data_IF_848958117330
#
_entry.id   IF_848958117330
#
_cell.length_a   1.000
_cell.length_b   1.000
_cell.length_c   1.000
_cell.angle_alpha   90.00
_cell.angle_beta   90.00
_cell.angle_gamma   90.00
#
_symmetry.space_group_name_H-M   'P 1'
#
loop_
_entity.id
_entity.type
_entity.pdbx_description
1 polymer ?
#
# COMPACT_ATOMS: atom_id res chain seq x y z
N UNK A 1 9.44 16.14 -18.23
CA UNK A 1 10.71 15.31 -18.67
C UNK A 1 11.02 14.70 -17.32
N UNK A 2 11.90 16.03 -16.84
CA UNK A 2 13.35 15.62 -15.68
C UNK A 2 12.73 14.81 -14.95
N UNK A 3 11.27 15.25 -14.25
CA UNK A 3 10.55 14.72 -13.10
C UNK A 3 10.60 13.13 -13.30
N UNK A 4 9.82 12.66 -14.33
CA UNK A 4 9.29 11.19 -14.61
C UNK A 4 10.99 10.72 -14.57
N UNK A 5 12.12 11.17 -15.25
CA UNK A 5 13.07 10.56 -15.43
C UNK A 5 13.57 10.15 -13.56
N UNK A 6 13.49 10.83 -12.62
CA UNK A 6 13.86 11.16 -11.39
C UNK A 6 13.35 9.82 -10.71
N UNK A 7 11.82 10.04 -10.69
CA UNK A 7 10.56 8.91 -10.68
C UNK A 7 11.00 7.53 -10.97
N UNK A 8 11.19 7.30 -12.45
CA UNK A 8 11.76 6.29 -13.10
C UNK A 8 13.14 5.61 -12.17
N UNK A 9 14.29 6.27 -12.07
CA UNK A 9 15.87 6.20 -11.49
C UNK A 9 14.90 5.58 -10.04
N UNK A 10 14.52 6.51 -9.09
CA UNK A 10 14.35 5.95 -8.15
C UNK A 10 13.57 4.92 -7.62
N UNK A 11 12.37 4.54 -8.69
CA UNK A 11 11.97 3.37 -8.35
C UNK A 11 12.50 1.82 -8.92
N UNK A 12 13.60 2.34 -9.51
CA UNK A 12 14.67 1.14 -10.14
C UNK A 12 15.31 1.01 -9.04
N UNK A 13 15.89 2.48 -8.66
CA UNK A 13 17.15 1.82 -7.06
C UNK A 13 16.10 1.10 -5.69
N UNK A 14 14.57 1.06 -5.66
CA UNK A 14 13.66 0.43 -4.88
C UNK A 14 13.21 -0.49 -5.34
N UNK A 15 13.37 -1.39 -6.89
CA UNK A 15 13.52 -2.72 -6.81
C UNK A 15 14.57 -3.25 -6.66
N UNK A 16 15.68 -2.94 -6.78
CA UNK A 16 17.50 -3.29 -6.48
C UNK A 16 16.97 -3.62 -4.88
N UNK A 17 16.60 -2.42 -4.04
CA UNK A 17 16.90 -2.54 -2.59
C UNK A 17 15.27 -3.67 -2.16
N UNK A 18 14.65 -3.99 -3.14
CA UNK A 18 13.66 -4.36 -2.46
C UNK A 18 14.39 -5.98 -2.78
N UNK A 19 14.76 -6.59 -3.44
CA UNK A 19 15.35 -8.03 -3.25
C UNK A 19 16.41 -7.59 -2.10
N UNK A 20 16.94 -6.86 -1.35
CA UNK A 20 17.57 -6.90 0.14
C UNK A 20 16.66 -6.78 0.69
N UNK A 21 15.35 -6.21 0.99
CA UNK A 21 14.57 -5.89 1.85
C UNK A 21 13.41 -6.93 2.21
N UNK A 22 12.90 -7.90 1.05
CA UNK A 22 12.06 -9.02 1.03
C UNK A 22 12.73 -10.23 2.40
N UNK A 23 13.92 -10.45 1.71
CA UNK A 23 14.52 -11.48 3.16
C UNK A 23 14.29 -11.49 4.23
N UNK A 24 14.11 -9.61 4.51
CA UNK A 24 14.83 -9.12 5.75
C UNK A 24 13.52 -9.17 6.67
N UNK A 25 12.58 -8.49 5.89
CA UNK A 25 10.90 -8.29 6.84
C UNK A 25 10.03 -9.56 6.32
N UNK A 26 10.35 -10.70 5.85
CA UNK A 26 10.51 -11.90 6.12
C UNK A 26 10.65 -12.69 7.33
N UNK A 27 12.10 -12.46 7.53
CA UNK A 27 12.48 -12.63 8.88
C UNK A 27 12.36 -11.95 10.19
N UNK A 28 11.98 -10.72 9.85
CA UNK A 28 11.16 -9.59 10.69
C UNK A 28 9.82 -10.44 11.25
N UNK A 29 9.01 -11.06 10.26
CA UNK A 29 8.09 -11.39 10.62
C UNK A 29 7.50 -12.65 11.28
N UNK A 30 8.88 -13.75 10.98
CA UNK A 30 8.80 -14.44 12.12
C UNK A 30 9.30 -14.51 13.12
N UNK A 31 9.88 -12.80 13.43
CA UNK A 31 9.78 -13.03 15.08
C UNK A 31 8.76 -12.38 15.38
N UNK A 32 8.31 -11.51 14.61
CA UNK A 32 7.31 -10.23 15.62
C UNK A 32 6.65 -9.94 13.92
N UNK A 33 5.46 -10.22 13.72
CA UNK A 33 3.90 -10.18 12.92
C UNK A 33 4.15 -8.52 12.83
N UNK A 34 4.19 -7.77 14.12
CA UNK A 34 3.63 -6.64 14.51
C UNK A 34 4.70 -5.23 14.00
N UNK A 35 5.69 -5.97 13.90
CA UNK A 35 6.95 -5.22 13.67
C UNK A 35 6.89 -4.94 12.49
N UNK A 36 6.75 -6.36 11.28
CA UNK A 36 7.40 -6.79 10.07
C UNK A 36 5.41 -5.39 9.43
N UNK A 37 4.40 -5.59 9.85
CA UNK A 37 3.75 -4.76 9.47
C UNK A 37 4.01 -3.68 9.45
N UNK A 38 4.80 -2.82 11.12
CA UNK A 38 5.08 -1.27 10.78
C UNK A 38 6.46 -0.98 10.25
N UNK A 39 6.87 -1.77 10.33
CA UNK A 39 8.43 -1.78 8.44
C UNK A 39 8.20 -1.73 7.40
N UNK A 40 7.18 -2.16 6.93
CA UNK A 40 6.80 -2.28 5.50
C UNK A 40 5.50 -1.32 5.59
N UNK A 41 4.80 -0.80 6.39
CA UNK A 41 3.95 0.11 6.16
C UNK A 41 4.93 1.50 6.10
N UNK A 42 6.06 2.09 7.02
CA UNK A 42 6.86 3.21 6.73
C UNK A 42 7.66 2.90 5.74
N UNK A 43 8.67 2.08 5.36
CA UNK A 43 9.16 1.47 3.82
C UNK A 43 8.05 2.19 3.39
N UNK A 44 6.68 1.70 2.75
CA UNK A 44 6.24 1.75 1.30
C UNK A 44 5.67 3.51 1.65
N UNK A 45 5.21 3.86 2.99
CA UNK A 45 5.27 5.68 2.94
C UNK A 45 6.34 6.46 2.89
N UNK A 46 7.17 6.01 3.13
CA UNK A 46 8.54 6.87 2.22
C UNK A 46 8.87 6.56 1.10
N UNK A 47 8.98 6.04 0.27
CA UNK A 47 8.56 5.54 -1.11
C UNK A 47 7.55 6.85 -1.45
N UNK A 48 6.52 6.32 -1.47
CA UNK A 48 5.53 7.30 -1.96
C UNK A 48 5.47 9.06 -1.75
N UNK A 49 6.13 9.19 -0.64
CA UNK A 49 6.37 10.60 -0.11
C UNK A 49 7.45 11.07 -0.98
N UNK A 50 8.77 9.86 -1.11
CA UNK A 50 9.67 10.72 -2.43
C UNK A 50 9.02 10.77 -4.07
N UNK A 51 8.10 9.98 -4.05
CA UNK A 51 7.42 9.69 -5.66
C UNK A 51 6.79 11.23 -5.67
N UNK A 52 6.25 11.61 -4.26
CA UNK A 52 4.79 12.59 -4.37
C UNK A 52 6.19 14.14 -4.71
N UNK A 53 7.44 13.94 -4.08
CA UNK A 53 8.40 14.84 -3.81
C UNK A 53 9.35 15.05 -5.08
N UNK A 54 9.50 13.91 -5.94
CA UNK A 54 10.14 14.09 -7.18
C UNK A 54 8.95 14.72 -8.07
N UNK A 55 7.65 14.02 -8.17
CA UNK A 55 6.50 14.55 -9.19
C UNK A 55 6.29 15.88 -8.66
N UNK A 56 7.15 16.56 -7.89
CA UNK A 56 6.47 18.17 -7.62
C UNK A 56 4.87 18.28 -7.17
N UNK A 57 4.01 17.25 -6.71
CA UNK A 57 3.22 17.15 -5.87
C UNK A 57 3.10 17.29 -4.71
N UNK A 58 2.33 18.91 -4.59
CA UNK A 58 1.84 19.25 -3.19
C UNK A 58 0.64 18.79 -2.53
N UNK A 59 0.36 18.33 -1.05
CA UNK A 59 -0.96 17.72 -0.77
C UNK A 59 -1.27 18.15 0.40
N UNK A 60 -2.29 19.08 0.35
CA UNK A 60 -2.87 19.26 1.87
C UNK A 60 -4.25 18.32 2.43
N UNK A 61 -3.99 17.51 3.25
CA UNK A 61 -4.87 16.44 4.31
C UNK A 61 -5.38 17.29 4.89
N UNK A 62 -7.05 17.19 5.00
CA UNK A 62 -7.97 17.70 5.70
C UNK A 62 -8.82 16.63 6.81
N UNK A 63 -8.74 16.61 7.63
CA UNK A 63 -10.01 15.88 8.64
C UNK A 63 -9.42 14.76 9.18
N UNK A 64 -7.55 14.70 9.18
CA UNK A 64 -7.48 13.22 9.29
C UNK A 64 -7.52 13.06 10.96
N UNK A 65 -7.66 13.89 12.00
CA UNK A 65 -8.43 14.49 13.30
C UNK A 65 -9.59 13.70 13.41
N UNK A 66 -10.13 13.62 12.54
CA UNK A 66 -11.60 12.52 12.43
C UNK A 66 -11.06 11.28 12.44
N UNK A 67 -10.75 10.41 12.26
CA UNK A 67 -10.40 9.08 12.21
C UNK A 67 -10.26 8.84 13.13
N UNK A 68 -10.95 7.73 13.39
CA UNK A 68 -11.12 6.79 14.60
C UNK A 68 -9.58 6.02 14.96
N UNK A 69 -9.43 6.26 15.98
CA UNK A 69 -7.61 5.56 16.48
C UNK A 69 -8.07 4.15 17.38
N UNK A 70 -9.47 3.74 17.48
CA UNK A 70 -8.93 2.54 18.57
C UNK A 70 -10.22 1.83 18.13
N UNK A 71 -11.06 2.37 17.07
CA UNK A 71 -11.95 1.03 16.09
C UNK A 71 -10.96 0.94 14.38
N UNK A 72 -11.71 -0.26 14.13
CA UNK A 72 -11.47 -0.71 12.27
C UNK A 72 -12.59 0.39 11.60
N UNK A 73 -11.54 0.80 10.58
CA UNK A 73 -12.03 2.20 9.56
C UNK A 73 -12.02 1.11 8.10
N UNK A 74 -13.07 1.75 7.33
CA UNK A 74 -13.03 1.53 6.24
C UNK A 74 -13.26 2.52 5.64
N UNK A 75 -12.04 2.83 4.75
CA UNK A 75 -12.23 4.04 3.65
C UNK A 75 -12.61 3.75 2.35
N UNK A 76 -13.52 4.50 1.92
CA UNK A 76 -13.99 4.61 0.76
C UNK A 76 -13.91 6.33 0.14
N UNK A 77 -13.09 6.37 -1.12
CA UNK A 77 -13.20 7.12 -1.45
C UNK A 77 -13.65 7.54 -3.28
N UNK A 78 -13.17 8.34 -3.67
CA UNK A 78 -13.29 8.15 -5.38
C UNK A 78 -11.93 8.41 -5.91
N UNK A 79 -11.58 7.23 -6.70
CA UNK A 79 -10.53 7.11 -7.38
C UNK A 79 -10.28 6.94 -8.88
N UNK A 80 -9.81 8.52 -9.09
CA UNK A 80 -9.46 8.32 -10.51
C UNK A 80 -8.60 8.03 -10.58
N UNK A 81 -7.44 7.99 -10.27
CA UNK A 81 -6.06 7.92 -11.26
C UNK A 81 -4.91 7.10 -9.83
N UNK A 82 -3.83 6.86 -10.53
CA UNK A 82 -2.92 5.85 -9.90
C UNK A 82 -2.46 6.77 -8.65
N UNK A 83 -2.24 8.18 -8.92
CA UNK A 83 -1.98 9.20 -7.76
C UNK A 83 -2.64 9.21 -6.25
N UNK A 84 -3.78 8.91 -6.71
CA UNK A 84 -4.84 8.66 -5.76
C UNK A 84 -4.49 7.69 -4.23
N UNK A 85 -3.91 6.84 -4.40
CA UNK A 85 -2.94 5.25 -3.78
C UNK A 85 -2.11 6.01 -3.69
N UNK A 86 -1.65 6.91 -4.12
CA UNK A 86 0.71 7.35 -3.66
C UNK A 86 0.35 7.98 -2.42
N UNK A 87 -0.60 9.31 -3.02
CA UNK A 87 -1.44 10.24 -1.70
C UNK A 87 -1.51 9.64 -0.73
N UNK A 88 -3.13 9.06 -0.66
CA UNK A 88 -3.58 8.17 0.59
C UNK A 88 -2.77 7.74 1.02
N UNK A 89 -1.99 6.58 0.78
CA UNK A 89 -1.58 5.76 1.52
C UNK A 89 0.38 6.39 2.26
N UNK A 90 0.58 6.98 1.19
CA UNK A 90 1.94 8.02 2.22
C UNK A 90 1.13 9.04 3.58
N UNK A 91 -0.16 8.93 3.85
CA UNK A 91 -0.63 9.79 4.85
C UNK A 91 -1.53 8.28 5.69
N UNK A 92 -1.91 7.40 5.53
CA UNK A 92 -2.49 6.51 6.14
C UNK A 92 -1.84 6.39 7.79
N UNK A 93 -2.81 7.14 8.80
CA UNK A 93 -1.94 6.62 10.23
C UNK A 93 -1.52 5.19 10.48
N UNK A 94 -2.27 4.49 10.52
CA UNK A 94 -1.80 2.86 10.73
C UNK A 94 -2.04 1.95 9.33
N UNK A 95 -1.55 0.89 9.51
CA UNK A 95 -1.56 -0.46 8.69
C UNK A 95 -3.22 -0.25 8.24
N UNK A 96 -3.09 -0.35 6.72
CA UNK A 96 -4.40 -0.45 5.70
C UNK A 96 -4.25 -0.95 4.86
N UNK A 97 -4.92 -2.14 4.24
CA UNK A 97 -4.83 -2.94 3.33
C UNK A 97 -5.69 -1.95 1.97
N UNK A 98 -5.46 -2.29 1.00
CA UNK A 98 -6.15 -1.90 0.14
C UNK A 98 -6.81 -2.95 -1.16
N UNK A 99 -8.13 -2.47 -1.59
CA UNK A 99 -8.71 -3.81 -2.52
C UNK A 99 -8.13 -3.70 -3.69
N UNK A 100 -7.30 -4.01 -3.96
CA UNK A 100 -6.86 -3.66 -5.28
C UNK A 100 -7.21 -4.82 -6.61
N UNK A 101 -7.09 -3.99 -8.27
CA UNK A 101 -7.19 -4.93 -9.50
C UNK A 101 -6.23 -6.52 -9.44
N UNK A 102 -6.63 -7.32 -9.76
CA UNK A 102 -6.04 -8.67 -9.84
C UNK A 102 -4.84 -8.75 -10.48
N UNK A 103 -4.62 -7.69 -11.24
CA UNK A 103 -3.79 -7.51 -12.38
C UNK A 103 -2.57 -7.58 -11.56
N UNK A 104 -2.37 -6.46 -10.37
CA UNK A 104 -1.58 -6.16 -9.96
C UNK A 104 -0.64 -7.29 -9.30
N UNK A 105 -1.12 -8.61 -9.26
CA UNK A 105 -0.25 -9.76 -8.89
C UNK A 105 0.51 -10.03 -9.86
N UNK A 106 0.71 -9.89 -11.58
CA UNK A 106 1.56 -10.22 -12.29
C UNK A 106 2.79 -9.51 -11.89
N UNK A 107 3.19 -8.22 -11.21
CA UNK A 107 3.88 -7.50 -11.31
C UNK A 107 4.73 -7.87 -9.85
N UNK A 108 5.48 -8.70 -9.75
CA UNK A 108 6.47 -9.59 -8.69
C UNK A 108 6.59 -8.80 -7.41
N UNK A 109 7.46 -7.37 -7.24
CA UNK A 109 7.64 -6.35 -6.72
C UNK A 109 6.57 -5.61 -5.60
N UNK A 110 5.77 -5.72 -6.64
CA UNK A 110 4.41 -4.91 -6.02
C UNK A 110 3.55 -5.91 -5.43
N UNK A 111 3.29 -6.78 -6.52
CA UNK A 111 2.58 -8.32 -5.42
C UNK A 111 3.28 -8.37 -3.76
N UNK A 112 4.31 -8.62 -3.80
CA UNK A 112 4.95 -8.34 -2.58
C UNK A 112 4.77 -7.90 -1.48
N UNK A 113 5.21 -6.34 -2.19
CA UNK A 113 4.92 -5.28 -0.51
C UNK A 113 3.43 -5.23 -0.58
N UNK A 114 2.18 -5.31 -1.57
CA UNK A 114 1.34 -5.20 -1.38
C UNK A 114 0.86 -6.29 -0.33
N UNK A 115 1.01 -7.25 -0.33
CA UNK A 115 1.36 -8.77 0.15
C UNK A 115 1.66 -8.29 1.74
N UNK A 116 2.54 -7.64 2.24
CA UNK A 116 2.94 -7.45 3.51
C UNK A 116 2.43 -6.15 4.06
N UNK A 117 1.23 -5.65 3.10
CA UNK A 117 0.86 -4.35 3.68
C UNK A 117 -1.02 -4.87 3.64
N UNK A 118 -1.32 -6.33 4.12
CA UNK A 118 -2.59 -7.09 3.84
C UNK A 118 -3.56 -6.25 2.39
N UNK A 119 -2.60 -5.74 1.60
CA UNK A 119 -3.86 -5.68 0.02
C UNK A 119 -4.54 -6.76 0.04
N UNK A 120 -5.81 -6.49 -0.28
CA UNK A 120 -6.57 -7.55 -0.88
C UNK A 120 -6.81 -7.34 -3.22
N UNK A 121 -6.57 -8.91 -3.29
CA UNK A 121 -6.70 -8.58 -5.20
C UNK A 121 -8.10 -9.12 -5.69
N UNK A 122 -9.00 -8.49 -5.86
CA UNK A 122 -10.31 -7.87 -6.36
C UNK A 122 -10.11 -8.49 -7.98
N UNK A 123 -11.01 -9.51 -8.50
CA UNK A 123 -11.54 -9.63 -9.59
C UNK A 123 -12.45 -9.09 -10.26
N UNK A 124 -12.45 -8.15 -11.00
CA UNK A 124 -13.76 -7.29 -10.74
C UNK A 124 -14.67 -7.82 -11.95
N UNK A 125 -13.98 -8.51 -12.64
CA UNK A 125 -15.21 -9.62 -13.75
C UNK A 125 -15.77 -10.51 -13.21
N UNK A 126 -15.52 -10.53 -11.92
CA UNK A 126 -16.27 -11.94 -11.37
C UNK A 126 -17.00 -11.72 -10.05
N UNK A 127 -18.23 -11.35 -9.79
CA UNK A 127 -19.09 -10.55 -8.90
C UNK A 127 -18.77 -11.61 -7.90
N UNK A 128 -18.69 -13.22 -7.63
CA UNK A 128 -18.80 -13.89 -7.08
C UNK A 128 -17.69 -13.95 -6.11
N UNK A 129 -16.26 -14.27 -6.96
CA UNK A 129 -15.02 -13.87 -6.46
C UNK A 129 -14.86 -12.24 -5.61
N UNK A 130 -15.24 -11.48 -6.31
CA UNK A 130 -15.33 -10.15 -5.74
C UNK A 130 -15.75 -10.60 -4.54
N UNK A 131 -16.73 -10.67 -4.11
CA UNK A 131 -17.91 -10.81 -2.67
C UNK A 131 -16.75 -11.94 -1.83
N UNK A 132 -16.08 -12.55 -2.34
CA UNK A 132 -15.04 -13.42 -1.18
C UNK A 132 -14.02 -12.66 -1.10
N UNK A 133 -13.66 -11.49 -2.16
CA UNK A 133 -12.40 -10.88 -1.39
C UNK A 133 -13.00 -9.79 -0.08
N UNK A 134 -13.93 -9.18 -0.49
CA UNK A 134 -15.18 -8.26 0.23
C UNK A 134 -15.30 -9.26 1.89
N UNK A 135 -15.58 -10.26 1.57
CA UNK A 135 -15.80 -11.18 2.69
C UNK A 135 -14.54 -11.57 3.56
N UNK A 136 -13.33 -11.94 3.01
CA UNK A 136 -12.23 -12.02 3.64
C UNK A 136 -11.76 -10.39 4.31
N UNK A 137 -11.93 -9.58 3.70
CA UNK A 137 -11.53 -7.85 4.17
C UNK A 137 -12.21 -7.88 5.43
N UNK A 138 -13.41 -8.48 5.78
CA UNK A 138 -13.82 -8.18 6.61
C UNK A 138 -13.26 -8.85 8.13
N UNK A 139 -13.13 -10.26 7.41
CA UNK A 139 -12.32 -10.87 8.15
C UNK A 139 -10.87 -10.68 8.77
N UNK A 140 -10.06 -9.90 8.02
CA UNK A 140 -9.39 -9.53 8.21
C UNK A 140 -9.10 -8.22 9.46
N UNK A 141 -10.51 -7.00 9.14
CA UNK A 141 -10.82 -6.24 9.94
C UNK A 141 -11.35 -7.09 11.28
N UNK A 142 -11.61 -7.88 11.79
CA UNK A 142 -12.22 -8.45 13.12
C UNK A 142 -10.84 -9.29 13.75
N UNK A 143 -10.14 -9.21 13.12
CA UNK A 143 -9.03 -10.41 13.95
C UNK A 143 -7.82 -9.38 14.05
#
# INVERSE_FOLDING_TARGET
MIRLILVCIFLLIIFVLSLILFPIEWLIGRISPKAKDISSLRFVQFVFKVILFLSGVNTTVIGLENIPKDEPVVFIGNHRGFFDTVVSYSRMPRLTGFIAKKEMQKVPFIRLWMKYLHCLFMDRSNPREGLKTILSGIEQINN
#
